data_IF_926375998925
#
_entry.id   IF_926375998925
#
_cell.length_a   1.000
_cell.length_b   1.000
_cell.length_c   1.000
_cell.angle_alpha   90.00
_cell.angle_beta   90.00
_cell.angle_gamma   90.00
#
_symmetry.space_group_name_H-M   'P 1'
#
loop_
_entity.id
_entity.type
_entity.pdbx_description
1 polymer ?
#
# COMPACT_ATOMS: atom_id res chain seq x y z
N UNK A 1 17.94 29.14 1.65
CA UNK A 1 18.83 28.93 0.56
C UNK A 1 19.88 28.17 1.21
N UNK A 2 20.05 27.11 0.88
CA UNK A 2 20.75 25.62 1.40
C UNK A 2 22.23 26.14 1.74
N UNK A 3 23.02 26.38 2.61
CA UNK A 3 24.16 26.53 3.26
C UNK A 3 24.91 25.74 2.18
N UNK A 4 25.04 24.85 1.50
CA UNK A 4 25.61 24.05 0.87
C UNK A 4 26.24 24.34 -0.37
N UNK A 5 24.87 24.95 -1.39
CA UNK A 5 24.49 25.65 -2.29
C UNK A 5 25.63 27.32 -2.24
N UNK A 6 25.44 27.73 -1.02
CA UNK A 6 26.25 28.70 -1.11
C UNK A 6 27.49 28.71 -1.44
N UNK A 7 28.10 27.90 -0.42
CA UNK A 7 29.57 26.99 -0.59
C UNK A 7 30.18 26.55 -1.82
N UNK A 8 29.31 25.73 -2.68
CA UNK A 8 29.36 25.42 -4.00
C UNK A 8 30.05 26.90 -4.95
N UNK A 9 28.77 27.94 -4.82
CA UNK A 9 28.94 29.37 -5.55
C UNK A 9 30.43 30.03 -4.74
N UNK A 10 30.60 29.70 -3.81
CA UNK A 10 31.82 30.65 -3.35
C UNK A 10 32.67 29.89 -3.79
N UNK A 11 33.48 28.64 -3.88
CA UNK A 11 34.13 27.12 -4.63
C UNK A 11 34.57 27.68 -5.68
N UNK A 12 33.41 27.73 -6.85
CA UNK A 12 33.51 28.04 -7.98
C UNK A 12 33.77 29.37 -8.69
N UNK A 13 33.93 30.32 -7.61
CA UNK A 13 34.13 31.89 -7.90
C UNK A 13 35.87 31.51 -7.41
N UNK A 14 36.48 30.97 -6.39
CA UNK A 14 37.47 30.91 -6.05
C UNK A 14 38.36 29.80 -7.34
N UNK A 15 37.58 28.88 -7.86
CA UNK A 15 38.65 27.94 -8.79
C UNK A 15 38.75 28.84 -10.25
N UNK A 16 37.80 29.61 -10.44
CA UNK A 16 37.49 30.04 -11.73
C UNK A 16 38.14 31.68 -12.08
N UNK A 17 38.63 31.96 -10.67
CA UNK A 17 38.53 33.39 -10.50
C UNK A 17 39.88 33.92 -9.99
N UNK A 18 40.81 33.25 -9.55
CA UNK A 18 41.66 33.03 -8.84
C UNK A 18 42.94 33.17 -9.78
N UNK A 19 43.27 32.00 -10.15
CA UNK A 19 43.96 31.24 -11.04
C UNK A 19 44.05 32.67 -11.99
N UNK A 20 43.38 32.99 -12.91
CA UNK A 20 43.54 33.57 -14.04
C UNK A 20 43.96 35.34 -13.53
N UNK A 21 43.55 35.41 -12.05
CA UNK A 21 43.98 36.95 -11.67
C UNK A 21 45.24 37.03 -11.38
N UNK A 22 46.04 35.55 -11.16
CA UNK A 22 47.79 35.84 -10.64
C UNK A 22 48.51 35.85 -11.84
N UNK A 23 47.95 35.20 -12.93
CA UNK A 23 48.38 35.35 -14.18
C UNK A 23 48.73 36.50 -14.60
N UNK A 24 47.22 37.56 -15.11
CA UNK A 24 46.87 38.36 -15.61
C UNK A 24 47.45 39.97 -15.36
N UNK A 25 48.16 39.62 -13.72
CA UNK A 25 48.67 40.63 -12.70
C UNK A 25 50.25 41.22 -13.84
N UNK A 26 50.70 40.19 -14.54
CA UNK A 26 51.94 40.22 -15.48
C UNK A 26 51.96 40.96 -16.83
N UNK A 27 50.63 40.97 -17.86
CA UNK A 27 50.62 41.30 -19.13
C UNK A 27 49.02 42.44 -19.22
N UNK A 28 48.85 42.92 -18.72
CA UNK A 28 47.24 44.25 -18.53
C UNK A 28 47.13 44.17 -20.15
N UNK A 29 47.77 45.02 -20.80
CA UNK A 29 47.51 45.61 -22.08
C UNK A 29 46.99 44.71 -23.75
N UNK A 30 47.58 43.86 -23.36
CA UNK A 30 47.72 42.78 -24.58
C UNK A 30 46.04 41.86 -24.20
N UNK A 31 45.83 41.87 -23.13
CA UNK A 31 44.45 40.62 -22.29
C UNK A 31 43.48 41.13 -22.57
N UNK A 32 43.08 42.99 -21.96
CA UNK A 32 41.99 42.98 -21.59
C UNK A 32 40.75 42.93 -22.33
N UNK A 33 40.63 43.18 -23.58
CA UNK A 33 39.57 42.35 -24.58
C UNK A 33 39.21 40.84 -24.32
N UNK A 34 40.47 39.82 -23.99
CA UNK A 34 40.17 38.84 -23.77
C UNK A 34 39.42 38.41 -22.06
N UNK A 35 39.82 38.99 -21.31
CA UNK A 35 39.62 39.19 -20.20
C UNK A 35 38.29 40.12 -19.66
N UNK A 36 37.61 40.68 -20.57
CA UNK A 36 36.18 41.39 -20.46
C UNK A 36 35.76 40.09 -21.28
N UNK A 37 35.40 39.33 -22.04
CA UNK A 37 34.79 38.42 -22.57
C UNK A 37 34.88 36.99 -21.84
N UNK A 38 35.88 36.68 -20.89
CA UNK A 38 36.12 35.80 -19.71
C UNK A 38 34.88 36.22 -18.90
N UNK A 39 34.99 37.19 -18.30
CA UNK A 39 34.38 38.33 -17.23
C UNK A 39 32.86 37.56 -17.29
N UNK A 40 32.53 38.47 -18.69
CA UNK A 40 31.07 38.81 -19.17
C UNK A 40 30.38 37.09 -19.29
N UNK A 41 31.49 35.99 -20.07
CA UNK A 41 31.37 34.81 -19.71
C UNK A 41 30.31 34.22 -18.90
N UNK A 42 31.90 34.42 -17.58
CA UNK A 42 31.23 33.84 -16.39
C UNK A 42 30.35 34.78 -15.36
N UNK A 43 30.18 35.94 -15.72
CA UNK A 43 29.17 36.61 -15.11
C UNK A 43 27.62 35.94 -15.56
N UNK A 44 27.54 35.50 -17.13
CA UNK A 44 26.72 35.22 -17.72
C UNK A 44 25.97 33.45 -17.17
N UNK A 45 26.85 32.67 -16.89
CA UNK A 45 26.89 31.50 -16.16
C UNK A 45 26.54 31.43 -14.93
N UNK A 46 27.16 32.69 -13.68
CA UNK A 46 26.33 32.77 -12.72
C UNK A 46 25.07 32.73 -13.00
N UNK A 47 24.70 34.17 -13.86
CA UNK A 47 23.68 34.63 -13.60
C UNK A 47 22.39 33.82 -14.36
N UNK A 48 22.83 32.90 -14.92
CA UNK A 48 22.02 31.52 -15.87
C UNK A 48 21.76 30.84 -14.85
N UNK A 49 22.24 30.32 -13.94
CA UNK A 49 22.47 29.14 -12.45
C UNK A 49 21.86 29.45 -11.65
N UNK A 50 21.50 31.14 -11.55
CA UNK A 50 21.09 31.84 -10.47
C UNK A 50 19.19 31.97 -11.05
N UNK A 51 18.98 32.34 -12.16
CA UNK A 51 18.24 32.27 -12.64
C UNK A 51 17.34 30.90 -12.64
N UNK A 52 17.86 29.97 -13.14
CA UNK A 52 17.28 28.69 -12.86
C UNK A 52 17.15 28.33 -11.90
N UNK A 53 17.65 27.94 -10.71
CA UNK A 53 17.46 27.88 -9.29
C UNK A 53 16.37 28.60 -8.64
N UNK A 54 16.19 30.03 -8.86
CA UNK A 54 15.02 30.49 -8.45
C UNK A 54 13.57 30.68 -9.34
N UNK A 55 13.78 29.62 -10.54
CA UNK A 55 12.59 29.40 -11.26
C UNK A 55 12.39 27.96 -10.87
N UNK A 56 13.01 27.11 -10.34
CA UNK A 56 13.33 25.83 -10.26
C UNK A 56 12.52 25.88 -8.45
N UNK A 57 12.87 26.92 -7.85
CA UNK A 57 12.20 27.18 -6.29
C UNK A 57 11.04 27.79 -6.76
N UNK A 58 10.56 28.70 -7.58
CA UNK A 58 9.19 29.18 -8.04
C UNK A 58 8.11 28.34 -8.26
N UNK A 59 8.89 27.13 -9.26
CA UNK A 59 8.30 25.87 -9.72
C UNK A 59 7.58 24.84 -8.13
N UNK A 60 8.28 24.91 -7.38
CA UNK A 60 8.43 24.06 -5.78
C UNK A 60 7.71 24.44 -5.35
N UNK A 61 7.28 25.87 -5.29
CA UNK A 61 6.29 26.76 -3.86
C UNK A 61 5.13 26.56 -4.72
N UNK A 62 4.85 26.66 -6.00
CA UNK A 62 3.79 26.64 -6.78
C UNK A 62 3.17 24.99 -6.78
N UNK A 63 3.74 24.14 -6.91
CA UNK A 63 3.36 22.65 -7.54
C UNK A 63 3.38 21.92 -5.51
N UNK A 64 3.80 22.80 -4.85
CA UNK A 64 4.06 21.69 -3.27
C UNK A 64 3.05 21.65 -2.87
N UNK A 65 1.42 22.88 -3.18
CA UNK A 65 0.49 22.40 -1.91
C UNK A 65 -0.38 21.33 -2.75
N UNK A 66 -0.18 21.24 -4.40
CA UNK A 66 -0.73 20.11 -4.85
C UNK A 66 -0.54 19.15 -4.22
N UNK A 67 0.62 19.00 -4.38
CA UNK A 67 1.27 17.02 -4.35
C UNK A 67 1.47 17.10 -2.54
N UNK A 68 1.34 17.98 -1.64
CA UNK A 68 1.28 17.80 0.02
C UNK A 68 -0.71 17.09 -0.20
N UNK A 69 -1.39 17.73 -1.18
CA UNK A 69 -2.85 16.67 -1.00
C UNK A 69 -2.85 15.08 -1.39
N UNK A 70 -1.93 15.68 -2.77
CA UNK A 70 -1.70 13.99 -3.20
C UNK A 70 -1.47 13.07 -2.33
N UNK A 71 -0.45 13.27 -1.73
CA UNK A 71 0.33 12.46 -0.72
C UNK A 71 -0.95 12.11 0.15
N UNK A 72 -1.44 13.33 1.11
CA UNK A 72 -2.11 13.12 2.44
C UNK A 72 -3.55 12.43 2.25
N UNK A 73 -4.16 12.62 0.57
CA UNK A 73 -5.52 12.30 0.39
C UNK A 73 -5.70 11.22 -0.52
N UNK A 74 -4.13 10.79 -1.20
CA UNK A 74 -4.18 9.73 -1.48
C UNK A 74 -3.12 8.63 -1.64
N UNK A 75 -1.93 8.85 -1.18
CA UNK A 75 -0.78 8.15 -1.26
C UNK A 75 -0.42 7.17 0.22
N UNK A 76 -0.94 8.37 0.91
CA UNK A 76 -0.80 7.86 2.68
C UNK A 76 -2.09 6.74 3.03
N UNK A 77 -3.50 7.25 2.46
CA UNK A 77 -4.42 6.35 2.89
C UNK A 77 -4.19 4.93 1.97
N UNK A 78 -3.47 4.95 1.11
CA UNK A 78 -3.53 3.91 0.41
C UNK A 78 -1.81 3.00 0.71
N UNK A 79 -0.80 3.76 1.61
CA UNK A 79 -0.10 2.72 1.67
C UNK A 79 -0.76 2.31 3.02
N UNK A 80 -0.92 2.52 3.59
CA UNK A 80 -2.14 2.24 5.66
C UNK A 80 -2.97 1.08 5.13
N UNK A 81 -3.86 1.07 3.80
CA UNK A 81 -4.78 0.28 3.66
C UNK A 81 -3.77 -0.91 3.43
N UNK A 82 -2.95 -1.12 2.23
CA UNK A 82 -2.02 -1.89 1.74
C UNK A 82 -1.11 -2.77 2.87
N UNK A 83 -0.76 -1.92 3.72
CA UNK A 83 0.09 -2.46 4.57
C UNK A 83 -0.99 -3.57 5.62
N UNK A 84 -2.21 -3.00 6.38
CA UNK A 84 -3.03 -3.84 6.49
C UNK A 84 -3.52 -5.34 5.80
N UNK A 85 -4.01 -4.99 4.27
CA UNK A 85 -4.55 -5.81 4.09
C UNK A 85 -2.90 -6.91 3.79
N UNK A 86 -2.11 -6.36 3.64
CA UNK A 86 -0.67 -7.38 3.60
C UNK A 86 -0.73 -8.37 4.83
N UNK A 87 -0.81 -7.45 5.69
CA UNK A 87 -0.86 -8.39 7.32
C UNK A 87 -2.20 -9.20 7.38
N UNK A 88 -3.03 -9.04 6.75
CA UNK A 88 -4.00 -9.92 6.52
C UNK A 88 -3.89 -11.08 6.18
N UNK A 89 -3.72 -11.00 4.72
CA UNK A 89 -2.99 -11.80 3.14
C UNK A 89 -2.34 -12.83 3.81
N UNK A 90 -0.85 -12.07 4.26
CA UNK A 90 0.29 -12.97 5.30
C UNK A 90 -0.53 -13.98 6.07
N UNK A 91 -1.36 -13.78 7.00
CA UNK A 91 -1.66 -14.41 8.02
C UNK A 91 -3.28 -15.38 7.27
N UNK A 92 -3.14 -15.60 6.20
CA UNK A 92 -4.37 -16.02 5.58
C UNK A 92 -5.57 -15.61 6.35
N UNK A 93 -5.83 -14.68 6.83
CA UNK A 93 -7.35 -14.01 7.44
C UNK A 93 -7.99 -13.02 5.96
N UNK A 94 -9.06 -13.29 5.16
CA UNK A 94 -9.66 -12.67 3.87
C UNK A 94 -10.33 -11.74 4.79
N UNK A 95 -11.06 -11.93 6.11
CA UNK A 95 -12.07 -11.36 6.02
C UNK A 95 -13.37 -11.78 5.30
N UNK A 96 -13.63 -12.70 4.59
CA UNK A 96 -14.30 -13.08 3.52
C UNK A 96 -15.52 -13.21 4.00
N UNK A 97 -16.59 -12.34 3.95
CA UNK A 97 -18.19 -12.72 4.73
C UNK A 97 -18.93 -12.93 3.32
N UNK A 98 -19.31 -14.36 3.29
CA UNK A 98 -19.57 -14.62 1.61
C UNK A 98 -21.40 -14.01 1.69
N UNK A 99 -22.21 -13.64 2.69
CA UNK A 99 -23.54 -13.11 2.88
C UNK A 99 -23.47 -11.64 2.51
N UNK A 100 -22.41 -10.80 2.87
CA UNK A 100 -22.06 -9.52 2.87
C UNK A 100 -21.25 -8.99 1.39
N UNK A 101 -20.65 -9.98 0.84
CA UNK A 101 -19.45 -10.07 -0.06
C UNK A 101 -18.09 -8.57 0.50
N UNK A 102 -18.42 -8.92 1.77
CA UNK A 102 -17.17 -7.95 2.68
C UNK A 102 -16.19 -8.76 2.73
N UNK A 103 -14.77 -8.12 2.84
CA UNK A 103 -13.75 -8.69 3.77
C UNK A 103 -12.84 -7.81 4.30
N UNK A 104 -11.97 -8.08 4.66
CA UNK A 104 -10.25 -7.21 5.17
C UNK A 104 -9.80 -6.81 4.06
N UNK A 105 -9.69 -7.57 2.83
CA UNK A 105 -9.25 -7.66 1.05
C UNK A 105 -10.11 -7.08 0.86
N UNK A 106 -10.07 -6.12 0.27
CA UNK A 106 -10.78 -5.14 -0.67
C UNK A 106 -10.04 -4.51 -1.53
N UNK A 107 -11.13 -3.95 -2.89
CA UNK A 107 -10.53 -3.20 -3.69
C UNK A 107 -9.76 -1.84 -3.41
N UNK A 108 -9.08 -1.81 -3.96
CA UNK A 108 -8.36 0.04 -3.32
C UNK A 108 -9.44 1.13 -4.22
N UNK A 109 -10.08 0.94 -5.54
CA UNK A 109 -10.52 1.84 -5.90
C UNK A 109 -11.59 2.11 -5.38
N UNK A 110 -12.77 1.17 -4.56
CA UNK A 110 -13.62 1.43 -3.35
C UNK A 110 -13.02 2.35 -2.22
N UNK A 111 -12.16 2.41 -1.84
CA UNK A 111 -11.44 3.64 -0.70
C UNK A 111 -11.41 4.77 -1.79
N UNK A 112 -11.55 4.77 -2.50
CA UNK A 112 -11.86 6.52 -3.57
C UNK A 112 -13.60 6.81 -3.24
N UNK A 113 -14.30 5.71 -3.01
CA UNK A 113 -16.12 6.36 -3.08
C UNK A 113 -16.26 7.19 -2.37
N UNK A 114 -15.80 7.51 -0.77
CA UNK A 114 -15.89 8.91 -0.29
C UNK A 114 -15.36 10.10 -0.67
N UNK A 115 -14.81 9.63 -1.35
CA UNK A 115 -13.68 10.99 -2.49
C UNK A 115 -15.00 11.71 -3.32
N UNK A 116 -15.89 12.92 -2.50
CA UNK A 116 -16.86 13.24 -3.09
C UNK A 116 -15.93 14.99 -2.90
N UNK A 117 -16.54 15.60 -4.50
CA UNK A 117 -15.92 16.74 -4.63
C UNK A 117 -14.38 17.11 -5.16
N UNK A 118 -13.34 17.74 -4.35
CA UNK A 118 -12.34 17.93 -4.57
C UNK A 118 -11.02 16.75 -4.61
N UNK A 119 -11.95 15.80 -3.49
CA UNK A 119 -10.96 14.32 -3.29
C UNK A 119 -10.75 13.80 -5.03
N UNK A 120 -12.11 13.46 -5.66
CA UNK A 120 -12.01 13.31 -6.83
C UNK A 120 -10.92 13.26 -7.87
N UNK A 121 -10.81 14.72 -7.82
CA UNK A 121 -9.85 15.70 -8.31
C UNK A 121 -8.30 15.51 -8.24
N UNK A 122 -7.82 15.24 -7.21
CA UNK A 122 -6.79 14.55 -6.44
C UNK A 122 -6.26 13.65 -7.09
N UNK A 123 -7.51 12.83 -6.75
CA UNK A 123 -7.54 10.48 -7.04
C UNK A 123 -7.01 10.99 -8.89
N UNK A 124 -7.69 12.33 -9.90
CA UNK A 124 -7.66 11.60 -10.97
C UNK A 124 -6.40 12.81 -11.66
N UNK A 125 -5.36 13.48 -10.63
CA UNK A 125 -4.09 14.08 -10.81
C UNK A 125 -3.60 13.07 -10.90
N UNK A 126 -3.68 12.43 -9.26
CA UNK A 126 -2.66 10.64 -8.64
C UNK A 126 -2.42 10.12 -10.52
N UNK A 127 -3.86 9.83 -10.83
CA UNK A 127 -3.28 8.76 -11.86
C UNK A 127 -3.26 9.45 -13.17
N UNK A 128 -3.22 10.67 -13.27
CA UNK A 128 -2.54 11.59 -14.94
C UNK A 128 -1.18 10.97 -13.91
N UNK A 129 -0.39 11.36 -13.41
CA UNK A 129 0.61 11.53 -12.78
C UNK A 129 1.64 10.80 -12.44
N UNK A 130 0.61 9.37 -12.27
CA UNK A 130 1.43 8.12 -11.88
C UNK A 130 0.75 6.80 -12.07
N UNK A 131 0.33 7.22 -14.02
CA UNK A 131 -0.09 6.24 -14.47
C UNK A 131 0.13 4.81 -14.21
N UNK A 132 1.60 4.18 -14.24
CA UNK A 132 2.09 2.95 -13.86
C UNK A 132 1.24 2.32 -12.76
N UNK A 133 1.56 3.41 -11.26
CA UNK A 133 0.74 2.97 -10.51
C UNK A 133 -0.43 2.87 -10.39
N UNK A 134 -1.51 3.16 -10.85
CA UNK A 134 -2.97 3.36 -11.14
C UNK A 134 -3.06 1.96 -11.66
N UNK A 135 -2.51 1.97 -13.22
CA UNK A 135 -2.48 0.59 -13.57
C UNK A 135 -2.03 -0.74 -12.70
N UNK A 136 -0.92 -0.94 -12.18
CA UNK A 136 -0.78 -1.52 -10.65
C UNK A 136 -2.35 -2.25 -10.08
N UNK A 137 -2.64 -0.83 -9.66
CA UNK A 137 -3.95 -0.77 -8.93
C UNK A 137 -5.27 -1.58 -9.83
N UNK A 138 -5.44 -1.10 -10.98
CA UNK A 138 -6.57 -2.09 -11.31
C UNK A 138 -6.11 -3.13 -11.85
N UNK A 139 -5.03 -3.70 -11.76
CA UNK A 139 -4.58 -5.18 -11.71
C UNK A 139 -5.07 -5.74 -10.44
N UNK A 140 -4.74 -4.75 -9.46
CA UNK A 140 -4.87 -5.80 -7.87
C UNK A 140 -6.54 -5.76 -7.65
N UNK A 141 -7.34 -5.07 -7.96
CA UNK A 141 -8.77 -4.33 -8.12
C UNK A 141 -9.52 -5.95 -8.71
N UNK A 142 -8.55 -6.23 -9.88
CA UNK A 142 -9.44 -7.37 -10.65
C UNK A 142 -8.76 -8.98 -10.16
N UNK A 143 -8.13 -8.57 -9.31
CA UNK A 143 -7.23 -10.31 -8.65
C UNK A 143 -8.34 -10.10 -7.42
N UNK A 144 -8.61 -8.87 -6.28
CA UNK A 144 -9.08 -9.18 -5.25
C UNK A 144 -10.40 -10.50 -5.32
N UNK A 145 -11.07 -9.76 -6.90
CA UNK A 145 -11.99 -9.84 -6.91
C UNK A 145 -12.82 -11.59 -7.74
N UNK A 146 -11.11 -11.79 -8.31
CA UNK A 146 -11.11 -13.70 -8.61
C UNK A 146 -10.66 -14.17 -7.57
N UNK A 147 -10.10 -13.47 -6.31
CA UNK A 147 -9.90 -14.08 -5.28
C UNK A 147 -11.14 -14.49 -3.93
N UNK A 148 -11.95 -13.51 -4.65
CA UNK A 148 -13.33 -13.75 -3.78
C UNK A 148 -14.07 -15.25 -5.01
N UNK A 149 -13.82 -14.61 -5.55
CA UNK A 149 -14.25 -16.24 -6.66
C UNK A 149 -13.86 -17.27 -6.26
N UNK A 150 -13.02 -17.48 -6.11
CA UNK A 150 -12.14 -18.77 -5.70
C UNK A 150 -12.35 -19.04 -4.22
N UNK A 151 -12.43 -17.91 -3.44
CA UNK A 151 -13.54 -18.71 -1.64
C UNK A 151 -14.31 -18.96 -2.16
N UNK A 152 -15.49 -18.02 -3.40
CA UNK A 152 -16.89 -18.97 -2.65
C UNK A 152 -16.93 -20.11 -3.73
N UNK A 153 -15.89 -20.78 -4.50
CA UNK A 153 -16.14 -21.74 -5.33
C UNK A 153 -15.28 -22.68 -3.76
N UNK A 154 -14.33 -22.34 -3.19
CA UNK A 154 -13.82 -23.12 -2.23
C UNK A 154 -14.86 -23.74 -1.26
N UNK A 155 -15.79 -21.98 -0.58
CA UNK A 155 -17.01 -22.64 0.33
C UNK A 155 -17.58 -23.57 -0.41
N UNK A 156 -18.30 -23.87 -1.69
CA UNK A 156 -19.71 -23.97 -1.97
C UNK A 156 -18.93 -25.72 -2.51
N UNK A 157 -17.86 -25.84 -2.65
CA UNK A 157 -17.55 -27.43 -2.70
C UNK A 157 -17.38 -27.88 -1.34
N UNK A 158 -17.30 -27.56 -0.57
CA UNK A 158 -16.94 -27.97 0.70
C UNK A 158 -18.44 -27.79 0.97
N UNK A 159 -19.36 -27.27 0.55
CA UNK A 159 -21.07 -27.07 1.14
C UNK A 159 -21.28 -28.25 -0.01
N UNK A 160 -20.86 -28.98 -0.73
CA UNK A 160 -21.28 -29.62 -1.49
C UNK A 160 -21.17 -30.87 -0.98
N UNK A 161 -20.16 -31.38 -0.49
CA UNK A 161 -19.91 -32.30 -0.07
C UNK A 161 -20.92 -33.33 1.16
N UNK A 162 -21.28 -34.31 0.84
CA UNK A 162 -22.40 -35.10 1.43
C UNK A 162 -22.20 -35.32 3.11
N UNK A 163 -20.65 -35.53 3.14
CA UNK A 163 -20.45 -36.03 4.54
C UNK A 163 -20.22 -34.78 5.31
N UNK A 164 -19.60 -33.57 4.52
CA UNK A 164 -20.25 -32.31 5.58
C UNK A 164 -21.41 -32.29 5.54
N UNK A 165 -22.33 -32.08 4.77
CA UNK A 165 -24.03 -31.49 5.17
C UNK A 165 -24.57 -32.95 6.48
N UNK A 166 -24.11 -34.05 5.96
CA UNK A 166 -24.72 -34.81 7.27
C UNK A 166 -24.30 -34.76 8.82
N UNK A 167 -22.45 -33.79 8.82
CA UNK A 167 -21.72 -33.97 9.86
C UNK A 167 -22.27 -32.59 10.19
N UNK A 168 -23.04 -31.62 9.69
CA UNK A 168 -23.13 -30.39 10.22
C UNK A 168 -24.18 -30.37 10.93
N UNK A 169 -25.04 -31.02 10.31
CA UNK A 169 -26.81 -31.44 10.79
C UNK A 169 -26.54 -32.79 11.49
N UNK A 170 -25.40 -33.43 11.80
CA UNK A 170 -25.75 -34.48 13.37
C UNK A 170 -25.32 -33.44 14.42
N UNK A 171 -24.22 -32.20 14.41
CA UNK A 171 -23.59 -31.68 15.17
C UNK A 171 -24.62 -30.33 15.32
N UNK A 172 -25.44 -29.80 15.02
CA UNK A 172 -26.83 -29.34 15.16
C UNK A 172 -27.96 -29.50 15.87
N UNK A 173 -28.17 -30.94 15.58
CA UNK A 173 -29.05 -31.62 15.85
C UNK A 173 -28.66 -32.07 17.83
N UNK A 174 -27.06 -32.01 17.79
CA UNK A 174 -26.86 -32.84 19.16
C UNK A 174 -26.41 -31.82 20.01
N UNK A 175 -26.56 -30.23 19.56
CA UNK A 175 -25.87 -29.12 20.22
C UNK A 175 -27.22 -28.31 21.43
N UNK A 176 -27.26 -29.07 22.48
CA UNK A 176 -28.09 -28.71 23.59
C UNK A 176 -27.87 -27.03 24.05
N UNK A 177 -26.72 -26.65 23.52
CA UNK A 177 -26.87 -25.19 24.34
C UNK A 177 -27.22 -24.14 23.12
N UNK A 178 -27.74 -24.78 23.16
CA UNK A 178 -28.67 -23.30 21.67
C UNK A 178 -29.18 -22.18 22.62
N UNK A 179 -28.38 -21.50 21.96
CA UNK A 179 -28.42 -19.67 22.69
C UNK A 179 -29.94 -19.11 22.38
N UNK A 180 -30.01 -17.80 22.58
CA UNK A 180 -31.58 -17.35 22.39
C UNK A 180 -32.13 -17.38 21.01
N UNK A 181 -30.92 -17.66 20.08
CA UNK A 181 -30.81 -17.68 18.76
C UNK A 181 -31.16 -19.59 17.90
N UNK A 182 -31.95 -19.84 18.26
CA UNK A 182 -31.52 -21.69 18.24
C UNK A 182 -32.01 -21.83 16.66
N UNK A 183 -32.77 -21.11 16.05
CA UNK A 183 -32.79 -21.21 14.57
C UNK A 183 -31.81 -20.75 13.52
N UNK A 184 -30.85 -20.40 14.05
CA UNK A 184 -29.17 -20.12 13.59
C UNK A 184 -28.63 -21.75 13.52
N UNK A 185 -28.85 -22.69 14.31
CA UNK A 185 -28.23 -24.16 14.36
C UNK A 185 -29.24 -24.95 13.13
N UNK A 186 -30.30 -24.59 12.93
CA UNK A 186 -31.05 -25.50 11.92
C UNK A 186 -30.56 -25.55 10.98
N UNK A 187 -30.79 -26.84 10.22
CA UNK A 187 -30.02 -27.66 9.36
C UNK A 187 -30.45 -26.92 7.91
N UNK A 188 -30.73 -25.31 8.06
CA UNK A 188 -31.01 -25.06 6.72
C UNK A 188 -29.88 -24.42 5.98
N UNK A 189 -29.94 -24.25 4.51
CA UNK A 189 -28.82 -23.87 3.53
C UNK A 189 -28.57 -22.68 4.02
N UNK A 190 -29.03 -21.51 4.36
CA UNK A 190 -28.61 -20.72 4.92
C UNK A 190 -27.48 -20.33 5.86
N UNK A 191 -28.36 -21.80 7.33
CA UNK A 191 -27.04 -21.49 8.21
C UNK A 191 -26.26 -22.44 8.06
N UNK A 192 -26.13 -23.27 7.06
CA UNK A 192 -25.06 -23.79 6.61
C UNK A 192 -24.18 -23.06 5.75
N UNK A 193 -24.10 -21.97 5.11
CA UNK A 193 -23.62 -21.23 4.72
C UNK A 193 -22.41 -20.12 5.67
N UNK A 194 -22.33 -20.15 6.84
CA UNK A 194 -21.41 -19.97 7.93
C UNK A 194 -20.44 -20.88 7.67
N UNK A 195 -20.93 -21.60 8.19
CA UNK A 195 -19.51 -23.09 8.51
C UNK A 195 -18.35 -23.07 7.53
N UNK A 196 -18.74 -23.56 5.95
CA UNK A 196 -17.80 -23.35 5.15
C UNK A 196 -16.78 -22.56 5.17
N UNK A 197 -17.15 -21.24 5.69
CA UNK A 197 -17.05 -19.58 5.39
C UNK A 197 -15.53 -19.79 6.35
N UNK A 198 -15.65 -20.39 7.90
CA UNK A 198 -15.27 -20.29 8.81
C UNK A 198 -13.85 -21.51 8.08
N UNK A 199 -14.25 -22.43 7.62
CA UNK A 199 -13.52 -23.54 7.32
C UNK A 199 -12.55 -23.21 6.37
N UNK A 200 -12.57 -22.03 4.89
CA UNK A 200 -12.07 -21.62 4.55
C UNK A 200 -10.84 -20.53 4.95
N UNK A 201 -11.69 -19.58 5.65
CA UNK A 201 -10.63 -19.19 6.55
C UNK A 201 -9.24 -19.50 7.25
N UNK A 202 -9.46 -20.96 7.29
CA UNK A 202 -8.83 -21.47 8.90
C UNK A 202 -9.27 -21.11 9.98
N UNK A 203 -10.09 -20.77 10.35
CA UNK A 203 -10.42 -19.59 11.68
C UNK A 203 -10.41 -20.98 12.74
N UNK A 204 -9.77 -20.41 13.67
CA UNK A 204 -9.28 -21.69 14.79
C UNK A 204 -10.15 -21.23 15.52
N UNK A 205 -10.48 -19.68 15.95
CA UNK A 205 -11.16 -19.99 17.38
C UNK A 205 -11.63 -18.35 16.78
N UNK A 206 -12.92 -18.51 17.84
CA UNK A 206 -13.87 -17.39 17.78
C UNK A 206 -14.32 -16.26 18.65
N UNK A 207 -14.42 -14.64 18.45
CA UNK A 207 -14.68 -14.46 19.20
C UNK A 207 -15.71 -14.89 20.66
N UNK A 208 -15.59 -14.52 21.81
CA UNK A 208 -16.93 -15.08 22.48
C UNK A 208 -18.17 -14.13 22.09
N UNK A 209 -18.11 -13.04 21.80
CA UNK A 209 -18.89 -12.17 21.32
C UNK A 209 -20.09 -13.07 19.87
N UNK A 210 -18.89 -13.94 19.36
CA UNK A 210 -19.64 -14.63 18.12
C UNK A 210 -20.94 -15.66 18.44
N UNK A 211 -22.07 -15.53 17.49
CA UNK A 211 -23.21 -16.23 18.06
C UNK A 211 -23.04 -17.85 17.88
N UNK A 212 -22.12 -18.35 16.84
CA UNK A 212 -21.38 -19.49 17.00
C UNK A 212 -19.67 -20.07 17.60
N UNK A 213 -19.55 -19.02 18.69
CA UNK A 213 -18.09 -18.91 19.14
C UNK A 213 -18.00 -20.24 20.51
N UNK A 214 -19.13 -20.88 20.84
CA UNK A 214 -19.67 -21.96 21.72
C UNK A 214 -19.64 -23.57 20.46
N UNK A 215 -20.21 -23.39 19.69
CA UNK A 215 -20.28 -24.33 19.10
C UNK A 215 -18.87 -24.50 18.12
N UNK A 216 -18.49 -23.47 17.33
CA UNK A 216 -17.14 -23.57 16.78
C UNK A 216 -16.04 -24.11 18.24
N UNK A 217 -15.85 -24.06 19.27
CA UNK A 217 -14.82 -23.90 20.35
C UNK A 217 -15.15 -26.11 20.64
N UNK A 218 -16.39 -26.33 20.42
CA UNK A 218 -16.75 -27.72 20.57
C UNK A 218 -16.38 -28.59 19.32
N UNK A 219 -16.73 -27.92 18.25
CA UNK A 219 -16.43 -28.71 17.09
C UNK A 219 -15.75 -27.96 15.31
N UNK A 220 -14.98 -27.08 15.78
CA UNK A 220 -14.51 -26.44 14.69
C UNK A 220 -13.15 -27.07 14.18
N UNK A 221 -12.86 -27.77 15.36
CA UNK A 221 -11.24 -28.73 14.60
C UNK A 221 -11.75 -29.57 14.44
N UNK A 222 -12.86 -30.17 14.29
CA UNK A 222 -13.46 -31.30 13.45
C UNK A 222 -14.36 -31.14 11.96
N UNK A 223 -14.41 -29.97 11.81
CA UNK A 223 -14.81 -28.97 10.68
C UNK A 223 -13.73 -28.87 9.72
N UNK A 224 -12.78 -28.00 10.33
CA UNK A 224 -11.27 -27.34 9.75
C UNK A 224 -10.85 -28.82 9.10
N UNK A 225 -10.70 -30.14 9.29
CA UNK A 225 -10.52 -31.00 8.25
C UNK A 225 -11.17 -31.47 7.05
N UNK A 226 -12.24 -30.72 6.77
CA UNK A 226 -12.65 -30.72 5.39
C UNK A 226 -12.15 -30.00 4.71
N UNK A 227 -11.12 -28.79 5.34
CA UNK A 227 -10.58 -28.38 4.54
C UNK A 227 -9.10 -28.36 3.52
N UNK A 228 -8.77 -29.72 4.45
CA UNK A 228 -7.58 -30.76 4.21
C UNK A 228 -7.88 -32.06 3.03
N UNK A 229 -9.09 -32.27 2.84
CA UNK A 229 -9.78 -33.25 1.92
C UNK A 229 -9.22 -33.16 0.68
N UNK A 230 -9.17 -34.12 0.37
CA UNK A 230 -8.60 -34.52 -1.77
C UNK A 230 -9.64 -33.85 -2.37
N UNK A 231 -11.10 -33.75 -1.88
CA UNK A 231 -12.09 -33.02 -3.34
C UNK A 231 -11.62 -31.98 -3.39
N UNK A 232 -11.52 -30.84 -1.86
CA UNK A 232 -11.26 -29.47 -2.32
C UNK A 232 -9.77 -28.99 -2.46
N UNK A 233 -9.08 -30.12 -2.70
CA UNK A 233 -7.67 -29.34 -2.67
C UNK A 233 -7.24 -28.74 -3.78
N UNK A 234 -8.03 -28.69 -4.92
CA UNK A 234 -7.68 -27.71 -6.31
C UNK A 234 -8.16 -25.95 -5.81
N UNK A 235 -9.52 -26.04 -5.03
CA UNK A 235 -9.75 -25.07 -5.17
C UNK A 235 -9.05 -24.33 -3.78
N UNK A 236 -8.52 -24.73 -3.00
CA UNK A 236 -7.36 -24.79 -1.54
C UNK A 236 -5.94 -24.09 -2.59
N UNK A 237 -5.71 -24.97 -3.39
CA UNK A 237 -4.65 -24.56 -3.90
C UNK A 237 -4.38 -22.80 -4.82
N UNK A 238 -5.94 -22.99 -5.60
CA UNK A 238 -6.17 -21.92 -6.40
C UNK A 238 -6.44 -20.75 -5.29
N UNK A 239 -6.96 -20.45 -4.14
CA UNK A 239 -6.49 -19.29 -3.24
C UNK A 239 -5.18 -19.29 -2.92
N UNK A 240 -4.32 -20.08 -2.40
CA UNK A 240 -3.04 -19.89 -1.87
C UNK A 240 -2.37 -19.21 -3.28
N UNK A 241 -2.49 -19.50 -4.31
CA UNK A 241 -1.95 -19.06 -5.76
C UNK A 241 -2.03 -17.88 -5.45
N UNK A 242 -3.70 -17.48 -5.36
CA UNK A 242 -4.06 -15.82 -5.95
C UNK A 242 -3.44 -15.00 -4.33
N UNK A 243 -3.42 -15.72 -3.54
CA UNK A 243 -3.28 -14.64 -2.23
C UNK A 243 -1.40 -14.31 -2.45
N UNK A 244 -0.79 -15.21 -3.01
CA UNK A 244 0.67 -15.19 -3.12
C UNK A 244 0.76 -14.08 -4.29
N UNK A 245 0.31 -14.01 -5.15
CA UNK A 245 0.31 -13.19 -6.64
C UNK A 245 -0.62 -11.83 -6.02
N UNK A 246 -1.36 -11.79 -5.07
CA UNK A 246 -1.97 -10.21 -4.36
C UNK A 246 -0.62 -9.68 -3.24
N UNK A 247 -0.18 -10.58 -2.58
CA UNK A 247 0.90 -9.89 -1.55
C UNK A 247 2.24 -9.72 -1.89
N UNK A 248 3.03 -10.18 -3.88
CA UNK A 248 3.49 -9.89 -4.56
C UNK A 248 3.12 -8.15 -5.35
N UNK A 249 1.81 -8.54 -5.78
CA UNK A 249 1.40 -7.21 -6.26
C UNK A 249 1.15 -5.83 -5.51
N UNK A 250 0.53 -5.89 -4.13
CA UNK A 250 0.81 -5.26 -3.16
C UNK A 250 1.71 -4.76 -2.60
N UNK A 251 2.90 -5.69 -2.55
CA UNK A 251 4.14 -5.69 -2.21
C UNK A 251 4.78 -4.29 -3.16
N UNK A 252 4.40 -4.91 -4.61
CA UNK A 252 5.23 -3.65 -5.84
C UNK A 252 3.91 -2.43 -5.60
N UNK A 253 3.05 -2.45 -5.59
CA UNK A 253 2.35 -1.06 -5.28
C UNK A 253 2.80 -0.34 -4.20
N UNK A 254 3.19 -1.15 -2.86
CA UNK A 254 3.74 -0.47 -1.59
C UNK A 254 5.17 0.40 -2.50
N UNK A 255 6.13 -0.65 -3.06
CA UNK A 255 7.52 -0.20 -3.29
C UNK A 255 7.10 1.47 -3.87
N UNK A 256 6.31 0.81 -4.95
CA UNK A 256 6.44 2.45 -5.77
C UNK A 256 5.89 3.76 -5.09
N UNK A 257 4.61 3.53 -4.37
CA UNK A 257 4.02 4.82 -3.30
C UNK A 257 5.36 5.34 -2.61
N UNK A 258 6.35 4.57 -1.76
CA UNK A 258 7.27 4.38 -1.04
C UNK A 258 8.27 5.69 -1.51
N UNK A 259 8.25 4.86 -3.05
CA UNK A 259 9.12 5.70 -4.15
C UNK A 259 8.28 6.78 -4.12
N UNK A 260 7.70 7.04 -4.64
CA UNK A 260 7.24 8.43 -4.79
C UNK A 260 7.42 9.59 -3.28
N UNK A 261 6.85 8.39 -2.27
CA UNK A 261 6.99 9.87 -0.98
C UNK A 261 8.50 10.28 -1.16
N UNK A 262 9.46 9.12 -1.04
CA UNK A 262 10.57 9.68 -0.89
C UNK A 262 11.32 10.88 -1.89
N UNK A 263 10.73 10.85 -3.18
CA UNK A 263 10.82 11.95 -3.95
C UNK A 263 10.08 13.51 -3.34
N UNK A 264 8.56 13.22 -3.01
CA UNK A 264 8.14 14.32 -2.23
C UNK A 264 8.91 14.73 -1.06
N UNK A 265 9.59 14.25 -0.66
CA UNK A 265 10.34 14.72 0.96
C UNK A 265 11.78 15.31 0.34
N UNK A 266 12.31 14.73 -0.68
CA UNK A 266 14.31 15.00 -0.99
C UNK A 266 13.57 16.52 -2.12
N UNK A 267 12.42 17.03 -2.62
CA UNK A 267 12.40 17.93 -3.77
C UNK A 267 11.33 18.73 -3.33
N UNK A 268 10.35 18.77 -1.98
CA UNK A 268 9.22 19.28 -1.73
C UNK A 268 9.51 19.70 -0.15
N UNK A 269 10.22 18.61 0.43
CA UNK A 269 10.24 19.00 1.75
C UNK A 269 8.96 18.79 2.25
N UNK A 270 8.09 17.93 2.09
CA UNK A 270 7.15 17.49 2.50
C UNK A 270 7.02 16.53 3.83
N UNK A 271 6.95 16.69 4.84
CA UNK A 271 7.54 16.08 6.23
C UNK A 271 5.95 15.31 6.57
N UNK A 272 6.12 13.93 6.52
CA UNK A 272 5.57 12.93 6.69
C UNK A 272 5.35 12.23 8.31
N UNK A 273 4.53 12.40 9.05
CA UNK A 273 4.06 12.20 10.58
C UNK A 273 4.34 11.17 10.93
N UNK A 274 4.02 9.68 9.80
CA UNK A 274 4.24 8.34 10.01
C UNK A 274 5.30 7.67 9.24
N UNK A 275 6.74 8.63 9.24
CA UNK A 275 8.04 8.17 8.49
C UNK A 275 8.83 8.65 9.59
N UNK A 276 8.61 9.36 10.62
CA UNK A 276 8.73 9.03 11.68
C UNK A 276 8.64 8.26 12.17
N UNK A 277 7.72 7.59 12.47
CA UNK A 277 7.63 6.48 13.36
C UNK A 277 8.04 5.30 12.51
N UNK A 278 8.13 5.00 11.17
CA UNK A 278 8.61 3.96 10.16
C UNK A 278 10.01 4.10 10.53
N UNK A 279 10.57 5.00 10.02
CA UNK A 279 12.54 4.81 10.38
C UNK A 279 12.83 5.10 12.01
N UNK A 280 11.71 5.81 12.77
CA UNK A 280 12.21 4.87 14.36
C UNK A 280 11.63 3.06 14.64
N UNK A 281 10.76 2.55 14.08
CA UNK A 281 10.07 1.26 14.01
C UNK A 281 11.48 0.90 13.06
N UNK A 282 11.86 0.81 11.96
CA UNK A 282 13.17 0.54 11.47
C UNK A 282 14.35 0.65 12.05
N UNK A 283 14.78 1.70 12.69
CA UNK A 283 15.94 1.75 13.73
C UNK A 283 15.53 0.53 14.74
N UNK A 284 14.56 0.87 15.79
CA UNK A 284 14.33 -0.56 16.74
C UNK A 284 14.07 -1.98 15.73
N UNK A 285 14.03 -1.91 14.87
CA UNK A 285 13.84 -3.30 14.20
C UNK A 285 15.48 -3.81 13.83
N UNK A 286 16.36 -2.89 13.20
CA UNK A 286 17.90 -3.06 13.25
C UNK A 286 18.67 -2.84 14.63
N UNK A 287 18.05 -2.86 15.51
CA UNK A 287 18.59 -2.47 17.07
C UNK A 287 18.30 -3.34 17.81
N UNK A 288 17.39 -4.38 17.26
CA UNK A 288 16.79 -5.99 18.07
C UNK A 288 15.93 -4.97 18.82
N UNK A 289 15.18 -3.94 19.16
CA UNK A 289 14.39 -3.69 20.45
C UNK A 289 12.83 -3.90 20.34
N UNK A 290 12.64 -4.58 19.35
CA UNK A 290 11.45 -5.33 19.41
C UNK A 290 11.34 -7.12 18.94
#
# INVERSE_FOLDING_TARGET
>A
MDKKAIGVIFSLIAIFVLPPAIILIYNLEYYANALSSVVIATATVIYATLTYLLLLEQRRKKEKPRIQEISDFVINPLVKRLESQKSYLKKGDFGWEKIRDTGYVTNITELTSPFWGIKKLIYADFKTAYSKVAKKIEVHDNMVEKLKESLKEFADEIKSLPDFQNKVSERFEGYNEKPFYASLFEPTDKNFGFIPELIVKNQQELNEHYTYHKFWSLYGKEFLRFREGKEVKECKTEVERRRKNLLELEGGILKDLMGILKIYIKEYGITYRWMKEAEDREIEEKLGLT
#
